data_IF_700760306488
#
_entry.id   IF_700760306488
#
_cell.length_a   1.000
_cell.length_b   1.000
_cell.length_c   1.000
_cell.angle_alpha   90.00
_cell.angle_beta   90.00
_cell.angle_gamma   90.00
#
_symmetry.space_group_name_H-M   'P 1'
#
loop_
_entity.id
_entity.type
_entity.pdbx_description
1 polymer ?
#
# COMPACT_ATOMS: atom_id res chain seq x y z
N UNK A 1 3.72 -5.24 20.24
CA UNK A 1 4.18 -6.90 19.80
C UNK A 1 2.96 -7.15 19.08
N UNK A 2 3.30 -6.48 17.78
CA UNK A 2 2.20 -6.79 16.54
C UNK A 2 0.71 -6.09 17.13
N UNK A 3 0.74 -4.73 17.31
CA UNK A 3 -0.56 -4.39 16.92
C UNK A 3 -0.70 -3.16 16.12
N UNK A 4 0.41 -2.62 15.49
CA UNK A 4 0.34 -1.72 14.29
C UNK A 4 -0.51 -2.15 13.16
N UNK A 5 -1.16 -0.90 12.65
CA UNK A 5 -1.87 -1.25 11.28
C UNK A 5 -1.04 -0.66 10.28
N UNK A 6 -0.55 -1.01 9.20
CA UNK A 6 -0.08 -0.01 8.02
C UNK A 6 -0.87 -0.20 6.38
N UNK A 7 -1.03 0.47 5.79
CA UNK A 7 -1.24 0.32 4.93
C UNK A 7 -0.02 0.38 3.60
N UNK A 8 0.05 -0.52 2.66
CA UNK A 8 0.82 -0.93 1.99
C UNK A 8 0.18 -0.60 0.87
N UNK A 9 0.84 0.52 -0.50
CA UNK A 9 0.56 0.65 -1.50
C UNK A 9 1.52 -0.08 -2.45
N UNK A 10 1.31 -1.03 -3.09
CA UNK A 10 2.17 -1.37 -4.35
C UNK A 10 2.35 -0.68 -5.70
N UNK A 11 3.01 -0.16 -6.61
CA UNK A 11 3.44 0.50 -7.63
C UNK A 11 2.91 -0.46 -8.83
N UNK A 12 2.04 -0.11 -9.65
CA UNK A 12 2.05 -0.67 -11.01
C UNK A 12 2.24 -0.11 -11.92
N UNK A 13 2.51 0.24 -12.65
CA UNK A 13 2.70 0.80 -14.26
C UNK A 13 1.93 0.18 -15.31
N UNK A 14 0.89 -0.04 -15.87
CA UNK A 14 0.62 -0.02 -16.87
C UNK A 14 1.61 0.53 -18.58
N UNK A 15 0.83 -0.78 -19.42
CA UNK A 15 1.98 -0.33 -20.96
C UNK A 15 2.04 0.97 -21.28
N UNK A 16 1.00 1.33 -20.94
CA UNK A 16 0.63 2.92 -21.29
C UNK A 16 1.52 4.25 -21.01
N UNK A 17 2.28 3.63 -19.14
CA UNK A 17 3.02 4.09 -18.68
C UNK A 17 2.22 4.74 -17.53
N UNK A 18 0.98 4.57 -17.55
CA UNK A 18 0.22 5.04 -16.39
C UNK A 18 0.78 4.41 -15.24
N UNK A 19 0.40 4.96 -14.05
CA UNK A 19 1.05 4.60 -12.83
C UNK A 19 -0.51 4.73 -11.95
N UNK A 20 -0.53 3.23 -11.27
CA UNK A 20 -1.41 3.28 -10.45
C UNK A 20 -0.82 2.14 -9.08
N UNK A 21 -1.61 2.82 -8.07
CA UNK A 21 -1.26 1.91 -6.99
C UNK A 21 -2.45 1.26 -5.84
N UNK A 22 -1.72 -0.10 -5.48
CA UNK A 22 -3.01 -0.43 -5.18
C UNK A 22 -2.61 -0.95 -3.49
N UNK A 23 -3.59 -0.62 -2.79
CA UNK A 23 -3.50 -0.18 -1.23
C UNK A 23 -3.89 -1.86 -0.27
N UNK A 24 -2.90 -2.26 0.18
CA UNK A 24 -3.26 -3.41 0.68
C UNK A 24 -3.28 -3.03 2.41
N UNK A 25 -4.06 -2.87 3.07
CA UNK A 25 -3.76 -3.06 4.78
C UNK A 25 -3.45 -3.90 5.32
N UNK A 26 -2.16 -3.82 5.97
CA UNK A 26 -1.62 -5.04 7.11
C UNK A 26 -2.01 -4.85 8.33
N UNK A 27 -2.81 -5.25 8.98
CA UNK A 27 -2.94 -5.23 10.56
C UNK A 27 -1.79 -6.56 11.45
N UNK A 28 -1.64 -6.52 12.60
CA UNK A 28 -0.89 -7.09 13.37
C UNK A 28 0.44 -7.01 13.00
N UNK A 29 0.87 -5.96 12.35
CA UNK A 29 2.88 -5.66 11.87
C UNK A 29 3.70 -5.09 12.76
N UNK A 30 4.77 -5.75 13.39
CA UNK A 30 5.84 -4.67 13.94
C UNK A 30 6.34 -3.86 13.84
N UNK A 31 6.28 -2.43 13.83
CA UNK A 31 6.64 -1.29 13.24
C UNK A 31 7.76 -0.46 13.92
N UNK A 32 9.05 -0.71 14.26
CA UNK A 32 9.44 0.15 14.45
C UNK A 32 10.19 1.48 14.01
N UNK A 33 9.39 2.21 14.35
CA UNK A 33 10.35 3.60 13.81
C UNK A 33 11.61 4.26 14.72
N UNK A 34 12.42 4.72 14.28
CA UNK A 34 13.49 5.65 14.97
C UNK A 34 13.61 7.27 14.79
N UNK A 35 12.28 7.84 14.84
CA UNK A 35 12.43 9.30 14.75
C UNK A 35 13.36 9.69 16.18
N UNK A 36 13.64 9.26 17.16
CA UNK A 36 13.83 10.31 18.13
C UNK A 36 15.46 10.51 18.20
N UNK A 37 16.11 9.14 17.65
CA UNK A 37 17.76 8.29 17.82
C UNK A 37 18.12 9.37 16.97
N UNK A 38 17.97 9.85 15.94
CA UNK A 38 18.89 10.26 14.51
C UNK A 38 18.68 12.03 14.96
N UNK A 39 18.28 12.64 15.45
CA UNK A 39 17.69 14.21 15.68
C UNK A 39 19.41 14.31 16.87
N UNK A 40 19.44 13.48 17.61
CA UNK A 40 20.35 13.52 18.72
C UNK A 40 21.86 13.69 18.43
N UNK A 41 21.92 12.43 17.28
CA UNK A 41 23.20 12.27 16.37
C UNK A 41 24.10 12.55 15.11
N UNK A 42 23.46 13.46 14.42
CA UNK A 42 24.14 14.11 13.14
C UNK A 42 23.81 14.97 13.01
N UNK A 43 22.57 16.24 13.65
CA UNK A 43 22.11 17.57 13.39
C UNK A 43 21.47 17.69 12.04
N UNK A 44 21.34 16.39 11.69
CA UNK A 44 20.61 16.88 10.09
C UNK A 44 19.07 16.13 10.45
N UNK A 45 18.10 16.88 10.47
CA UNK A 45 16.68 16.07 10.09
C UNK A 45 16.84 15.08 8.90
N UNK A 46 17.20 13.96 9.30
CA UNK A 46 17.84 12.82 8.30
C UNK A 46 16.22 11.60 8.45
N UNK A 47 15.65 11.67 7.55
CA UNK A 47 15.00 10.21 7.20
C UNK A 47 14.03 9.87 8.24
N UNK A 48 13.08 9.75 8.50
CA UNK A 48 12.61 8.35 9.39
C UNK A 48 12.46 7.54 9.20
N UNK A 49 13.36 6.35 9.66
CA UNK A 49 14.17 5.48 9.20
C UNK A 49 12.52 3.90 9.97
N UNK A 50 12.29 3.08 9.10
CA UNK A 50 11.21 2.01 9.37
C UNK A 50 11.82 1.07 9.17
N UNK A 51 11.45 -0.43 10.12
CA UNK A 51 11.49 -1.15 10.22
C UNK A 51 10.37 -2.15 10.66
N UNK A 52 9.82 -3.17 9.41
CA UNK A 52 8.55 -3.26 9.47
C UNK A 52 8.85 -4.73 9.19
N UNK A 53 8.14 -5.55 10.18
CA UNK A 53 8.17 -6.94 10.21
C UNK A 53 6.56 -7.39 9.75
N UNK A 54 6.17 -8.12 9.11
CA UNK A 54 5.10 -8.83 8.21
C UNK A 54 4.96 -10.30 7.90
N UNK A 55 4.43 -10.98 9.28
CA UNK A 55 4.00 -12.25 9.45
C UNK A 55 3.73 -12.97 7.97
N UNK A 56 3.81 -14.12 7.39
CA UNK A 56 3.13 -14.55 6.53
C UNK A 56 3.00 -16.29 7.08
N UNK A 57 1.98 -16.97 6.34
CA UNK A 57 1.57 -18.25 6.23
C UNK A 57 1.94 -18.65 5.14
N UNK A 58 2.42 -19.92 5.15
CA UNK A 58 2.91 -20.83 3.93
C UNK A 58 1.30 -21.80 3.57
N UNK A 59 1.45 -21.90 2.50
CA UNK A 59 -0.44 -22.60 2.36
C UNK A 59 0.03 -22.95 0.72
N UNK A 60 0.15 -24.72 0.83
CA UNK A 60 -0.51 -25.11 -0.56
C UNK A 60 1.09 -24.52 -1.32
N UNK A 61 2.20 -24.50 -0.77
CA UNK A 61 3.56 -24.29 -1.22
C UNK A 61 3.50 -22.67 -1.84
N UNK A 62 2.52 -22.13 -1.29
CA UNK A 62 2.58 -20.37 -1.51
C UNK A 62 2.66 -19.47 -0.10
N UNK A 63 2.65 -18.27 -0.51
CA UNK A 63 3.40 -17.36 0.87
C UNK A 63 1.99 -16.74 0.54
N UNK A 64 1.27 -16.79 2.02
CA UNK A 64 0.44 -16.25 2.48
C UNK A 64 0.40 -14.46 2.98
N UNK A 65 0.25 -13.51 2.80
CA UNK A 65 0.23 -12.62 3.73
C UNK A 65 -1.11 -11.57 3.82
N UNK A 66 -2.00 -12.00 4.76
CA UNK A 66 -3.19 -10.85 5.12
C UNK A 66 -4.35 -11.74 4.19
N UNK A 67 -4.11 -12.93 3.79
CA UNK A 67 -5.33 -13.70 2.71
C UNK A 67 -4.80 -13.27 1.02
N UNK A 68 -3.78 -12.44 0.61
CA UNK A 68 -3.39 -12.34 -0.54
C UNK A 68 -2.06 -12.83 -0.71
N UNK A 69 -2.17 -13.77 -2.00
CA UNK A 69 -0.90 -14.69 -2.16
C UNK A 69 0.29 -13.57 -3.08
N UNK A 70 1.55 -13.99 -2.30
CA UNK A 70 2.36 -12.96 -2.38
C UNK A 70 3.42 -13.53 -3.51
N UNK A 71 4.07 -12.48 -4.07
CA UNK A 71 4.70 -12.89 -5.48
C UNK A 71 6.05 -12.19 -5.48
N UNK A 72 7.42 -12.39 -6.03
CA UNK A 72 8.29 -11.98 -6.12
C UNK A 72 7.64 -10.75 -6.99
N UNK A 73 8.61 -9.31 -6.94
CA UNK A 73 8.51 -7.83 -7.28
C UNK A 73 7.92 -8.56 -9.08
N UNK A 74 8.89 -9.42 -9.38
CA UNK A 74 9.14 -9.48 -11.00
C UNK A 74 8.03 -10.09 -11.42
N UNK A 75 7.48 -11.61 -10.42
CA UNK A 75 6.57 -11.99 -11.01
C UNK A 75 4.88 -10.92 -10.85
N UNK A 76 4.94 -10.38 -9.55
CA UNK A 76 3.75 -9.43 -9.47
C UNK A 76 3.55 -8.57 -10.61
N UNK A 77 4.59 -7.88 -11.32
CA UNK A 77 4.52 -7.03 -12.45
C UNK A 77 3.95 -7.37 -13.51
N UNK A 78 4.25 -8.76 -13.80
CA UNK A 78 3.95 -9.66 -14.95
C UNK A 78 2.34 -10.09 -14.88
N UNK A 79 1.59 -9.91 -14.15
CA UNK A 79 0.08 -10.43 -13.78
C UNK A 79 -0.50 -9.49 -14.88
N UNK A 80 -2.29 -10.36 -15.13
CA UNK A 80 -3.10 -9.18 -15.45
C UNK A 80 -3.15 -8.21 -14.57
N UNK A 81 -4.34 -7.39 -14.81
CA UNK A 81 -4.86 -6.28 -13.99
C UNK A 81 -5.31 -6.72 -12.95
N UNK A 82 -6.54 -8.26 -13.81
CA UNK A 82 -7.40 -8.87 -12.37
C UNK A 82 -6.75 -9.23 -11.43
N UNK A 83 -5.87 -9.47 -11.43
CA UNK A 83 -5.22 -10.47 -10.45
C UNK A 83 -4.41 -9.27 -9.04
N UNK A 84 -4.08 -8.19 -9.63
CA UNK A 84 -3.18 -7.02 -8.93
C UNK A 84 -4.29 -7.12 -7.30
N UNK A 85 -5.38 -6.96 -7.65
CA UNK A 85 -6.27 -6.62 -6.03
C UNK A 85 -6.37 -7.98 -5.38
N UNK A 86 -5.65 -9.48 -6.07
CA UNK A 86 -5.69 -10.63 -5.05
C UNK A 86 -4.41 -11.00 -4.44
N UNK A 87 -3.31 -9.82 -5.10
CA UNK A 87 -2.08 -10.37 -4.95
C UNK A 87 -1.44 -9.16 -4.17
N UNK A 88 -0.14 -9.29 -3.55
CA UNK A 88 0.75 -8.60 -3.02
C UNK A 88 2.16 -8.84 -3.38
N UNK A 89 3.55 -7.89 -3.30
CA UNK A 89 4.88 -7.77 -3.13
C UNK A 89 5.39 -6.77 -2.06
N UNK A 90 6.41 -6.85 -1.97
CA UNK A 90 7.57 -5.34 -1.32
C UNK A 90 8.25 -5.64 -2.35
N UNK A 91 8.61 -4.10 -2.71
CA UNK A 91 9.38 -3.92 -3.38
C UNK A 91 10.13 -2.58 -3.30
N UNK A 92 10.92 -2.59 -3.72
CA UNK A 92 11.63 -0.83 -3.77
C UNK A 92 10.36 0.51 -4.56
N UNK A 93 9.98 0.34 -5.24
CA UNK A 93 9.12 0.85 -5.35
C UNK A 93 8.02 1.57 -4.97
N UNK A 94 7.38 0.50 -3.73
CA UNK A 94 6.54 0.39 -3.15
C UNK A 94 6.83 1.77 -1.95
N UNK A 95 5.64 1.34 -1.48
CA UNK A 95 6.03 2.41 -0.09
C UNK A 95 4.43 2.43 0.89
N UNK A 96 4.83 2.13 2.34
CA UNK A 96 3.94 2.22 3.14
C UNK A 96 3.36 3.82 4.30
N UNK A 97 2.24 3.11 4.58
CA UNK A 97 1.66 4.25 5.86
C UNK A 97 1.44 3.28 7.05
N UNK A 98 1.63 4.40 7.95
CA UNK A 98 1.15 3.71 9.46
C UNK A 98 -0.36 4.45 9.42
N UNK A 99 -1.49 3.49 9.51
CA UNK A 99 -2.73 3.75 9.98
C UNK A 99 -3.26 2.87 8.73
N UNK A 100 -4.75 2.71 8.92
CA UNK A 100 -5.07 2.15 7.63
C UNK A 100 -6.12 3.36 6.82
N UNK A 101 -5.44 3.30 5.55
CA UNK A 101 -5.72 4.38 4.92
C UNK A 101 -7.23 4.06 4.41
N UNK A 102 -7.97 3.98 4.28
CA UNK A 102 -9.33 4.10 3.66
C UNK A 102 -9.51 5.12 2.18
N UNK A 103 -10.07 4.91 1.11
CA UNK A 103 -10.44 5.85 -0.05
C UNK A 103 -11.67 6.43 1.04
N UNK A 104 -12.01 7.81 1.50
CA UNK A 104 -12.92 7.99 2.30
C UNK A 104 -14.40 8.11 1.55
N UNK A 105 -15.22 7.34 1.51
CA UNK A 105 -16.39 6.89 0.45
C UNK A 105 -17.06 8.17 -0.15
N UNK A 106 -16.64 9.60 0.12
CA UNK A 106 -16.71 10.67 -1.01
C UNK A 106 -16.02 10.95 -2.02
N UNK A 107 -15.21 10.12 -2.40
CA UNK A 107 -14.65 9.68 -4.14
C UNK A 107 -15.28 8.50 -4.56
N UNK A 108 -15.94 7.74 -3.82
CA UNK A 108 -16.36 6.27 -4.37
C UNK A 108 -17.79 6.31 -5.44
N UNK A 109 -18.15 7.25 -4.87
CA UNK A 109 -19.35 7.76 -5.57
C UNK A 109 -19.22 7.62 -7.58
N UNK A 110 -19.68 7.28 -7.93
CA UNK A 110 -19.92 6.71 -9.05
C UNK A 110 -19.24 6.97 -10.39
N UNK A 111 -18.25 6.22 -10.94
CA UNK A 111 -17.35 7.04 -12.07
C UNK A 111 -18.11 5.91 -13.20
N UNK A 112 -19.02 5.96 -14.02
CA UNK A 112 -19.08 5.40 -14.71
C UNK A 112 -18.23 5.29 -16.42
N UNK A 113 -18.25 4.27 -17.36
CA UNK A 113 -17.45 4.22 -17.91
C UNK A 113 -16.63 5.59 -19.05
N UNK A 114 -17.33 6.21 -18.68
CA UNK A 114 -17.81 7.72 -19.84
C UNK A 114 -17.59 8.98 -19.01
N UNK A 115 -17.22 8.85 -17.47
CA UNK A 115 -17.04 9.83 -16.64
C UNK A 115 -17.86 10.39 -16.30
N UNK A 116 -19.00 10.19 -16.33
CA UNK A 116 -20.17 11.42 -15.68
C UNK A 116 -20.37 11.16 -14.48
N UNK A 117 -20.81 11.74 -13.40
CA UNK A 117 -21.49 11.68 -12.12
C UNK A 117 -22.62 11.69 -11.91
N UNK A 118 -22.82 9.91 -11.91
CA UNK A 118 -24.41 9.14 -11.30
C UNK A 118 -25.03 10.35 -10.59
N UNK A 119 -25.82 10.98 -10.54
CA UNK A 119 -26.95 11.26 -9.28
C UNK A 119 -27.32 9.41 -9.19
N UNK A 120 -27.34 8.48 -7.76
CA UNK A 120 -28.37 7.51 -7.60
C UNK A 120 -29.71 8.09 -7.29
N UNK A 121 -30.65 7.53 -8.53
CA UNK A 121 -32.07 7.86 -8.09
C UNK A 121 -31.98 5.76 -7.59
N UNK A 122 -31.79 5.49 -7.93
CA UNK A 122 -31.98 3.52 -7.66
C UNK A 122 -30.78 3.01 -6.25
N UNK A 123 -31.45 3.48 -5.25
CA UNK A 123 -31.15 3.15 -4.02
C UNK A 123 -31.20 1.20 -3.98
N UNK A 124 -30.09 1.00 -4.53
CA UNK A 124 -29.64 -0.41 -4.14
C UNK A 124 -29.25 -0.46 -2.85
N UNK A 125 -29.57 -1.90 -1.58
CA UNK A 125 -29.21 -1.90 -0.55
C UNK A 125 -27.76 -2.23 -0.47
N UNK A 126 -27.18 -1.08 0.60
CA UNK A 126 -26.09 -0.71 1.28
C UNK A 126 -25.27 -2.29 1.09
N UNK A 127 -26.06 -2.78 1.92
CA UNK A 127 -25.51 -4.48 2.29
C UNK A 127 -24.94 -4.87 1.33
N UNK A 128 -24.67 -5.26 0.22
CA UNK A 128 -24.48 -5.67 -0.57
C UNK A 128 -22.48 -5.34 -1.33
N UNK A 129 -23.21 -4.12 -0.98
CA UNK A 129 -21.33 -3.41 -1.26
C UNK A 129 -20.43 -3.23 0.20
N UNK A 130 -21.32 -3.87 1.28
CA UNK A 130 -20.37 -3.32 2.90
C UNK A 130 -19.19 -3.91 2.68
N UNK A 131 -18.99 -5.28 2.41
CA UNK A 131 -17.33 -6.37 2.72
C UNK A 131 -16.58 -6.26 1.79
N UNK A 132 -16.44 -6.22 0.66
CA UNK A 132 -15.58 -5.81 -0.47
C UNK A 132 -14.61 -4.67 -0.15
N UNK A 133 -13.56 -4.87 0.66
CA UNK A 133 -12.69 -3.66 1.22
C UNK A 133 -12.63 -2.69 -0.16
N UNK A 134 -13.09 -1.76 -0.32
CA UNK A 134 -13.07 -0.58 -1.22
C UNK A 134 -11.95 0.25 -1.38
N UNK A 135 -10.78 -0.23 -0.64
CA UNK A 135 -9.22 0.71 -0.92
C UNK A 135 -9.79 0.87 -2.26
N UNK A 136 -10.00 1.78 -3.02
CA UNK A 136 -10.12 1.58 -4.66
C UNK A 136 -8.75 2.07 -5.02
N UNK A 137 -8.47 1.40 -6.07
CA UNK A 137 -6.91 1.98 -6.67
C UNK A 137 -6.60 3.38 -7.01
N UNK A 138 -5.50 3.67 -6.75
CA UNK A 138 -5.22 5.10 -6.52
C UNK A 138 -4.62 5.22 -8.16
N UNK A 139 -4.88 6.14 -8.86
CA UNK A 139 -4.50 6.49 -9.99
C UNK A 139 -3.61 7.94 -9.25
N UNK A 140 -1.78 7.36 -9.74
CA UNK A 140 -1.06 8.79 -9.84
C UNK A 140 -1.43 9.96 -10.15
N UNK A 141 -2.01 9.74 -11.43
CA UNK A 141 -2.24 10.67 -12.11
C UNK A 141 -3.03 11.89 -11.51
N UNK A 142 -3.68 11.66 -10.73
CA UNK A 142 -4.75 12.92 -9.93
C UNK A 142 -4.43 13.60 -8.88
N UNK A 143 -2.78 12.75 -8.34
CA UNK A 143 -2.18 13.47 -7.51
C UNK A 143 -0.77 14.57 -7.92
N UNK A 144 -0.80 14.47 -9.40
CA UNK A 144 0.13 15.16 -10.37
C UNK A 144 -0.45 16.22 -10.54
N UNK A 145 0.59 17.28 -10.16
CA UNK A 145 0.47 18.70 -10.18
C UNK A 145 1.64 19.59 -10.29
N UNK A 146 1.40 21.09 -10.01
CA UNK A 146 2.86 21.90 -10.26
C UNK A 146 3.52 21.71 -9.36
N UNK A 147 2.75 21.01 -7.96
CA UNK A 147 3.23 20.75 -6.96
C UNK A 147 3.62 19.66 -6.88
N UNK A 148 3.01 18.68 -6.79
CA UNK A 148 2.96 17.52 -6.28
C UNK A 148 3.39 16.00 -7.99
N UNK A 149 4.21 15.61 -7.45
CA UNK A 149 4.60 14.76 -8.76
C UNK A 149 4.13 13.18 -8.71
N UNK A 150 2.86 12.63 -7.86
CA UNK A 150 2.17 11.81 -7.94
C UNK A 150 1.69 11.15 -6.69
N UNK A 151 0.99 10.91 -6.64
CA UNK A 151 0.86 9.72 -4.70
C UNK A 151 1.12 10.16 -3.87
N UNK A 152 2.32 9.61 -4.19
CA UNK A 152 3.61 9.08 -3.09
C UNK A 152 3.86 11.04 -2.64
N UNK A 153 4.29 11.66 -3.49
CA UNK A 153 4.94 12.66 -3.49
C UNK A 153 3.72 13.37 -2.23
N UNK A 154 2.49 13.43 -3.06
CA UNK A 154 1.61 14.37 -2.37
C UNK A 154 1.31 13.53 -1.14
N UNK A 155 1.53 12.42 -0.44
CA UNK A 155 1.33 11.36 0.82
C UNK A 155 2.81 11.46 1.42
N UNK A 156 3.67 11.76 1.08
CA UNK A 156 4.95 12.16 2.08
C UNK A 156 5.21 13.62 2.55
N UNK A 157 4.56 15.03 1.35
CA UNK A 157 4.39 15.86 2.17
C UNK A 157 3.42 15.92 3.08
N UNK A 158 2.85 15.98 3.36
CA UNK A 158 0.76 16.10 3.64
C UNK A 158 0.52 15.34 4.90
N UNK A 159 1.44 14.01 4.71
CA UNK A 159 1.08 13.15 6.52
C UNK A 159 2.36 12.58 6.71
N UNK A 160 2.41 12.34 8.29
CA UNK A 160 3.46 11.53 8.84
C UNK A 160 3.52 10.44 8.54
N UNK A 161 4.54 9.63 9.04
CA UNK A 161 4.61 8.30 8.83
C UNK A 161 4.96 7.60 7.41
N UNK A 162 5.44 8.19 5.95
CA UNK A 162 4.57 7.80 5.07
C UNK A 162 6.62 7.01 4.83
N UNK A 163 6.85 5.62 4.59
CA UNK A 163 8.38 5.14 4.44
C UNK A 163 7.90 4.45 2.99
N UNK A 164 8.89 4.84 2.29
CA UNK A 164 9.19 4.32 0.76
C UNK A 164 9.92 3.16 1.24
N UNK A 165 9.84 1.85 0.49
CA UNK A 165 10.81 0.99 1.13
C UNK A 165 12.13 0.67 0.40
N UNK A 166 12.49 0.51 1.29
CA UNK A 166 14.49 0.65 1.08
C UNK A 166 14.82 -0.73 0.67
N UNK A 167 14.91 -1.51 1.26
CA UNK A 167 14.97 -2.80 1.34
C UNK A 167 14.03 -3.99 1.66
N UNK A 168 14.07 -5.16 1.40
CA UNK A 168 13.14 -6.42 1.73
C UNK A 168 14.23 -8.06 1.64
N UNK A 169 14.14 -7.94 3.35
CA UNK A 169 14.86 -9.38 3.81
C UNK A 169 13.51 -10.26 3.58
N UNK A 170 13.95 -11.78 3.94
CA UNK A 170 13.29 -12.36 3.81
C UNK A 170 12.47 -12.99 2.38
N UNK A 171 11.97 -14.57 2.10
CA UNK A 171 11.11 -14.92 3.07
C UNK A 171 11.26 -15.86 4.11
N UNK A 172 11.62 -15.59 5.75
CA UNK A 172 12.71 -16.17 6.59
C UNK A 172 11.68 -17.51 6.83
N UNK A 173 12.37 -18.26 6.92
CA UNK A 173 11.64 -19.68 7.11
C UNK A 173 11.14 -20.52 8.63
N UNK A 174 12.29 -19.68 9.48
CA UNK A 174 11.90 -20.26 10.94
C UNK A 174 11.16 -19.18 11.49
N UNK A 175 11.19 -18.26 11.34
CA UNK A 175 9.61 -16.97 11.90
C UNK A 175 9.09 -16.98 10.87
N UNK A 176 8.12 -17.46 10.12
CA UNK A 176 7.51 -17.20 8.69
C UNK A 176 6.71 -15.75 8.73
N UNK A 177 7.98 -14.54 8.25
CA UNK A 177 8.28 -13.23 8.33
C UNK A 177 8.58 -12.68 7.06
N UNK A 178 8.65 -11.32 6.44
CA UNK A 178 9.79 -10.57 5.69
C UNK A 178 9.86 -9.35 6.72
N UNK A 179 10.98 -8.88 6.43
CA UNK A 179 11.65 -7.96 7.10
C UNK A 179 11.78 -6.70 5.68
N UNK A 180 11.44 -5.55 6.18
CA UNK A 180 11.37 -4.37 4.97
C UNK A 180 11.49 -3.53 6.24
N UNK A 181 12.58 -2.41 5.45
CA UNK A 181 13.08 -0.90 5.29
C UNK A 181 12.49 0.01 4.54
N UNK A 182 11.80 1.03 5.76
CA UNK A 182 11.50 2.38 4.90
C UNK A 182 12.22 3.46 5.51
N UNK A 183 12.20 4.36 4.80
CA UNK A 183 13.24 5.89 4.75
C UNK A 183 12.16 6.58 3.80
#
# INVERSE_FOLDING_TARGET
MYDETITLFNRYEDQTGNVFWYPTVLQHVDLITDKVANIVRTGIDSADTASLHVAYTPYNGTIMVQGKKWLSPKAWKAQTNEELPGTITFANEDFFVLGDYCVKKEQAYLIDNNGAYVQDHEKRPISTIVERQMYGVVKDAEYTSRVDRGFYDYMNKKYDNVFSISNVGGPYRLIPHFEIGGK
#
